data_IF_028432119280
#
_entry.id   IF_028432119280
#
_cell.length_a   1.000
_cell.length_b   1.000
_cell.length_c   1.000
_cell.angle_alpha   90.00
_cell.angle_beta   90.00
_cell.angle_gamma   90.00
#
_symmetry.space_group_name_H-M   'P 1'
#
loop_
_entity.id
_entity.type
_entity.pdbx_description
1 polymer ?
#
# COMPACT_ATOMS: atom_id res chain seq x y z
N UNK A 1 12.27 -6.21 0.28
CA UNK A 1 12.08 -5.90 -0.83
C UNK A 1 10.37 -5.47 -1.02
N UNK A 2 10.10 -4.50 -2.32
CA UNK A 2 8.27 -3.76 -2.18
C UNK A 2 7.94 -5.11 -2.80
N UNK A 3 7.79 -6.54 -3.22
CA UNK A 3 6.93 -7.36 -3.17
C UNK A 3 6.29 -8.07 -1.94
N UNK A 4 6.24 -7.38 -0.73
CA UNK A 4 6.37 -8.14 0.72
C UNK A 4 5.01 -6.81 0.88
N UNK A 5 4.90 -5.80 0.33
CA UNK A 5 4.06 -4.84 1.03
C UNK A 5 2.95 -5.36 0.57
N UNK A 6 2.15 -5.50 2.04
CA UNK A 6 0.85 -5.99 2.41
C UNK A 6 -0.17 -5.25 2.86
N UNK A 7 -0.87 -4.45 2.63
CA UNK A 7 -2.16 -3.37 3.11
C UNK A 7 -3.10 -3.54 3.57
N UNK A 8 -3.13 -3.57 4.93
CA UNK A 8 -4.33 -4.12 5.59
C UNK A 8 -5.77 -2.65 6.12
N UNK A 9 -7.01 -3.69 5.41
CA UNK A 9 -7.44 -2.20 5.26
C UNK A 9 -8.95 -2.90 6.17
N UNK A 10 -9.57 -1.87 7.09
CA UNK A 10 -11.10 -2.96 8.13
C UNK A 10 -11.86 -2.19 7.15
N UNK A 11 -12.67 -3.33 6.08
CA UNK A 11 -14.00 -2.67 5.68
C UNK A 11 -14.91 -3.24 6.31
N UNK A 12 -16.16 -2.95 6.67
CA UNK A 12 -17.22 -4.25 7.14
C UNK A 12 -17.07 -4.82 8.73
N UNK A 13 -16.87 -4.57 9.55
CA UNK A 13 -16.00 -5.20 10.51
C UNK A 13 -15.37 -6.63 10.17
N UNK A 14 -14.52 -6.36 8.91
CA UNK A 14 -13.60 -7.53 8.63
C UNK A 14 -12.41 -6.68 8.37
N UNK A 15 -11.14 -7.59 8.72
CA UNK A 15 -9.55 -6.84 7.88
C UNK A 15 -9.42 -7.74 6.85
N UNK A 16 -9.40 -6.74 5.66
CA UNK A 16 -9.27 -6.96 4.50
C UNK A 16 -7.98 -6.87 4.46
N UNK A 17 -6.66 -7.91 3.64
CA UNK A 17 -5.42 -7.93 3.49
C UNK A 17 -5.23 -8.05 2.04
N UNK A 18 -4.43 -6.70 1.39
CA UNK A 18 -4.25 -6.09 0.00
C UNK A 18 -3.06 -6.36 -0.38
N UNK A 19 -2.32 -7.42 -1.11
CA UNK A 19 -0.96 -7.50 -1.30
C UNK A 19 -1.13 -6.43 -2.87
N UNK A 20 0.16 -5.54 -2.85
CA UNK A 20 0.04 -4.36 -3.62
C UNK A 20 0.66 -4.85 -4.32
N UNK A 21 0.73 -5.16 -6.31
CA UNK A 21 1.40 -5.55 -7.10
C UNK A 21 2.93 -4.66 -6.89
N UNK A 22 3.47 -5.29 -6.97
CA UNK A 22 5.16 -4.72 -6.87
C UNK A 22 5.69 -4.18 -8.08
N UNK A 23 4.71 -4.57 -9.13
CA UNK A 23 5.24 -3.86 -10.57
C UNK A 23 4.77 -2.52 -10.58
N UNK A 24 3.54 -1.76 -10.18
CA UNK A 24 2.68 -1.52 -10.10
C UNK A 24 3.77 -0.15 -8.78
N UNK A 25 3.81 -0.50 -7.87
CA UNK A 25 4.65 -0.28 -6.83
C UNK A 25 6.03 0.41 -6.76
N UNK A 26 7.01 -0.24 -7.83
CA UNK A 26 8.04 -0.24 -8.33
C UNK A 26 8.31 1.12 -9.14
N UNK A 27 7.07 1.20 -10.16
CA UNK A 27 6.65 3.13 -10.56
C UNK A 27 6.68 4.06 -9.68
N UNK A 28 6.09 3.81 -8.20
CA UNK A 28 5.39 4.80 -7.70
C UNK A 28 6.85 4.91 -6.67
N UNK A 29 7.49 3.83 -6.60
CA UNK A 29 8.99 4.31 -5.84
C UNK A 29 10.06 4.75 -6.07
N UNK A 30 9.89 4.94 -7.80
CA UNK A 30 10.96 6.09 -8.54
C UNK A 30 10.63 6.70 -8.27
N UNK A 31 9.53 7.72 -8.11
CA UNK A 31 8.96 9.21 -7.51
C UNK A 31 8.59 9.56 -6.35
N UNK A 32 8.52 8.56 -5.68
CA UNK A 32 7.88 8.97 -4.12
C UNK A 32 8.09 7.35 -3.00
N UNK A 33 8.88 7.82 -2.06
CA UNK A 33 8.89 6.95 -1.00
C UNK A 33 7.74 6.13 -0.45
N UNK A 34 7.75 5.27 0.47
CA UNK A 34 6.58 4.64 0.71
C UNK A 34 5.62 5.11 2.11
N UNK A 35 6.61 6.26 2.43
CA UNK A 35 6.08 7.47 3.90
C UNK A 35 4.82 8.11 2.80
N UNK A 36 5.45 8.49 1.64
CA UNK A 36 4.56 9.60 0.85
C UNK A 36 3.02 8.76 0.53
N UNK A 37 3.69 7.94 -0.19
CA UNK A 37 2.13 7.23 -0.86
C UNK A 37 1.43 6.70 0.41
N UNK A 38 2.52 6.38 1.20
CA UNK A 38 1.25 5.98 2.26
C UNK A 38 -0.03 7.38 2.91
N UNK A 39 1.40 8.72 3.46
CA UNK A 39 0.41 9.88 3.58
C UNK A 39 -0.40 10.53 2.60
N UNK A 40 0.13 10.20 1.06
CA UNK A 40 -0.93 10.38 -0.01
C UNK A 40 -2.21 9.69 -0.38
N UNK A 41 -2.48 8.32 0.84
CA UNK A 41 -3.44 7.50 1.07
C UNK A 41 -3.64 6.47 -0.25
N UNK A 42 -2.69 6.54 -1.24
CA UNK A 42 -2.16 5.95 -2.13
C UNK A 42 -1.95 4.04 -2.30
N UNK A 43 -1.38 3.96 -0.97
CA UNK A 43 -1.45 1.99 -0.80
C UNK A 43 -2.80 1.76 -0.04
N UNK A 44 -3.51 2.82 0.42
CA UNK A 44 -4.71 2.89 1.02
C UNK A 44 -4.59 1.93 2.68
N UNK A 45 -5.03 1.58 3.47
CA UNK A 45 -5.10 1.43 4.71
C UNK A 45 -5.02 2.63 6.04
N UNK A 46 -6.08 3.27 6.42
CA UNK A 46 -5.81 4.20 7.05
C UNK A 46 -5.85 3.42 8.95
N UNK A 47 -4.97 3.91 9.76
CA UNK A 47 -5.06 3.55 11.21
C UNK A 47 -6.46 3.90 11.13
#
# INVERSE_FOLDING_TARGET
>A
EPEQVIVVERREAASHFQRLDPAALAGWLEDYSLSELYDKNVLGGRP
#
